data_IF_136843476506
#
_entry.id   IF_136843476506
#
_cell.length_a   1.000
_cell.length_b   1.000
_cell.length_c   1.000
_cell.angle_alpha   90.00
_cell.angle_beta   90.00
_cell.angle_gamma   90.00
#
_symmetry.space_group_name_H-M   'P 1'
#
loop_
_entity.id
_entity.type
_entity.pdbx_description
1 polymer ?
#
# COMPACT_ATOMS: atom_id res chain seq x y z
N UNK A 1 11.16 11.41 -6.32
CA UNK A 1 11.06 10.20 -6.76
C UNK A 1 9.29 10.02 -7.03
N UNK A 2 8.69 9.78 -8.89
CA UNK A 2 7.69 10.18 -8.94
C UNK A 2 6.93 8.44 -8.71
N UNK A 3 5.74 8.85 -8.12
CA UNK A 3 4.72 7.29 -7.83
C UNK A 3 3.64 7.19 -8.62
N UNK A 4 3.57 6.78 -9.83
CA UNK A 4 1.79 6.55 -10.24
C UNK A 4 1.46 5.31 -9.85
N UNK A 5 -0.08 5.71 -9.26
CA UNK A 5 -1.00 4.29 -9.28
C UNK A 5 -1.27 3.38 -10.78
N UNK A 6 -1.28 2.80 -11.03
CA UNK A 6 -1.64 2.18 -12.18
C UNK A 6 -1.93 0.18 -11.95
N UNK A 7 -3.75 0.48 -11.92
CA UNK A 7 -4.20 -0.48 -11.51
C UNK A 7 -4.95 -1.58 -12.51
N UNK A 8 -4.22 -1.67 -14.08
CA UNK A 8 -4.91 -2.01 -15.39
C UNK A 8 -4.16 -1.55 -16.45
N UNK A 9 -4.20 -2.43 -17.35
CA UNK A 9 -3.35 -3.05 -18.61
C UNK A 9 -4.00 -2.17 -19.31
N UNK A 10 -5.72 -2.49 -19.22
CA UNK A 10 -6.39 -1.93 -20.58
C UNK A 10 -7.39 -1.02 -20.12
N UNK A 11 -7.75 -0.17 -20.72
CA UNK A 11 -8.67 0.93 -20.60
C UNK A 11 -9.77 0.39 -19.85
N UNK A 12 -10.68 -0.70 -20.34
CA UNK A 12 -11.79 -1.18 -19.46
C UNK A 12 -11.25 -1.81 -17.81
N UNK A 13 -10.23 -2.07 -17.50
CA UNK A 13 -9.76 -2.57 -16.03
C UNK A 13 -9.48 -1.39 -15.08
N UNK A 14 -8.23 -0.90 -16.11
CA UNK A 14 -8.12 0.71 -15.24
C UNK A 14 -9.40 2.08 -15.01
N UNK A 15 -9.76 1.77 -16.00
CA UNK A 15 -11.20 2.90 -15.87
C UNK A 15 -12.48 2.39 -15.22
N UNK A 16 -12.27 0.71 -15.05
CA UNK A 16 -13.41 0.41 -13.84
C UNK A 16 -13.08 0.21 -12.85
N UNK A 17 -11.47 0.71 -12.08
CA UNK A 17 -11.02 0.74 -10.99
C UNK A 17 -11.29 2.41 -10.46
N UNK A 18 -10.24 3.22 -11.57
CA UNK A 18 -10.62 4.93 -11.46
C UNK A 18 -11.86 5.26 -11.33
N UNK A 19 -12.89 4.82 -12.02
CA UNK A 19 -13.95 5.53 -12.40
C UNK A 19 -14.30 6.59 -13.10
N UNK A 20 -12.98 7.21 -13.75
CA UNK A 20 -12.59 7.64 -14.58
C UNK A 20 -12.44 8.14 -15.85
N UNK A 21 -13.74 8.42 -16.30
CA UNK A 21 -13.23 8.30 -18.55
C UNK A 21 -12.05 8.56 -18.97
N UNK A 22 -11.39 8.23 -19.92
CA UNK A 22 -9.99 8.52 -20.30
C UNK A 22 -9.20 8.57 -19.41
N UNK A 23 -9.53 7.96 -17.93
CA UNK A 23 -8.15 8.09 -17.62
C UNK A 23 -7.05 7.08 -17.79
N UNK A 24 -7.19 6.04 -18.32
CA UNK A 24 -6.31 5.48 -18.45
C UNK A 24 -5.15 6.22 -20.10
N UNK A 25 -5.78 6.53 -20.06
CA UNK A 25 -5.22 6.98 -21.43
C UNK A 25 -4.09 8.83 -20.97
N UNK A 26 -4.64 9.33 -20.37
CA UNK A 26 -3.71 9.81 -19.47
C UNK A 26 -3.06 9.53 -18.44
N UNK A 27 -3.08 8.65 -17.73
CA UNK A 27 -1.67 8.00 -17.18
C UNK A 27 -1.15 7.33 -17.72
N UNK A 28 -1.49 6.90 -19.29
CA UNK A 28 -0.06 6.48 -20.11
C UNK A 28 0.96 7.51 -20.86
N UNK A 29 -0.02 8.43 -20.96
CA UNK A 29 0.48 9.66 -21.31
C UNK A 29 1.48 10.60 -20.35
N UNK A 30 1.23 10.14 -19.12
CA UNK A 30 1.81 10.80 -18.29
C UNK A 30 3.42 10.03 -17.71
N UNK A 31 3.07 8.63 -18.05
CA UNK A 31 4.25 7.39 -17.91
C UNK A 31 5.35 7.83 -18.92
N UNK A 32 4.93 8.11 -20.27
CA UNK A 32 5.62 8.55 -21.06
C UNK A 32 6.55 9.53 -21.30
N UNK A 33 5.65 10.63 -20.82
CA UNK A 33 6.34 11.89 -20.26
C UNK A 33 7.49 12.11 -19.39
N UNK A 34 7.48 10.81 -18.21
CA UNK A 34 7.85 11.18 -16.80
C UNK A 34 9.32 10.33 -17.69
N UNK A 35 9.21 9.33 -18.40
CA UNK A 35 10.43 8.40 -18.86
C UNK A 35 11.17 9.31 -19.90
N UNK A 36 10.96 9.77 -20.98
CA UNK A 36 11.30 10.47 -22.03
C UNK A 36 12.20 11.68 -21.17
N UNK A 37 12.28 11.54 -20.28
CA UNK A 37 12.91 13.23 -19.19
C UNK A 37 13.42 11.91 -18.50
N UNK A 38 13.61 11.16 -18.47
CA UNK A 38 14.52 10.44 -18.07
C UNK A 38 14.45 10.63 -15.99
N UNK A 39 13.21 10.24 -15.76
CA UNK A 39 12.74 10.63 -14.44
C UNK A 39 12.77 9.14 -13.50
N UNK A 40 12.57 9.21 -12.38
CA UNK A 40 12.85 8.50 -11.69
C UNK A 40 11.41 7.78 -11.73
N UNK A 41 10.65 6.61 -12.09
CA UNK A 41 9.70 6.49 -11.91
C UNK A 41 9.14 4.75 -10.81
N UNK A 42 8.17 4.67 -10.26
CA UNK A 42 7.38 3.87 -9.82
C UNK A 42 6.38 3.00 -9.97
N UNK A 43 5.83 2.47 -10.92
CA UNK A 43 4.34 2.38 -10.99
C UNK A 43 3.85 1.43 -9.65
N UNK A 44 2.97 1.62 -9.16
CA UNK A 44 2.20 0.73 -7.50
C UNK A 44 0.93 0.37 -8.10
N UNK A 45 0.58 -1.07 -8.01
CA UNK A 45 -0.85 -1.73 -8.01
C UNK A 45 -1.29 -1.72 -6.37
N UNK A 46 -2.47 -1.48 -6.22
CA UNK A 46 -2.96 -2.10 -5.39
C UNK A 46 -3.64 -3.38 -5.51
N UNK A 47 -3.76 -4.71 -5.09
CA UNK A 47 -4.15 -6.13 -5.88
C UNK A 47 -5.77 -6.05 -5.19
N UNK A 48 -6.68 -6.14 -5.97
CA UNK A 48 -8.30 -5.94 -5.56
C UNK A 48 -8.87 -7.30 -6.41
N UNK A 49 -9.94 -7.78 -6.39
CA UNK A 49 -10.29 -8.37 -6.68
C UNK A 49 -10.51 -8.23 -8.45
N UNK A 50 -10.73 -7.17 -8.75
CA UNK A 50 -10.88 -6.39 -9.66
C UNK A 50 -10.22 -6.63 -11.01
N UNK A 51 -8.38 -6.44 -10.18
CA UNK A 51 -7.15 -6.83 -11.46
C UNK A 51 -6.47 -7.91 -11.22
N UNK A 52 -6.72 -9.02 -9.83
CA UNK A 52 -6.00 -9.77 -9.59
C UNK A 52 -5.15 -10.84 -10.80
N UNK A 53 -5.86 -11.04 -11.95
CA UNK A 53 -5.43 -11.48 -13.29
C UNK A 53 -4.15 -10.70 -13.89
N UNK A 54 -3.93 -9.07 -13.52
CA UNK A 54 -3.25 -8.65 -13.99
C UNK A 54 -2.46 -8.11 -13.52
N UNK A 55 -1.93 -8.92 -12.08
CA UNK A 55 -0.72 -7.94 -11.31
C UNK A 55 0.73 -8.60 -11.71
N UNK A 56 0.57 -9.67 -12.40
CA UNK A 56 1.90 -10.35 -13.24
C UNK A 56 2.27 -9.31 -14.44
N UNK A 57 1.51 -9.09 -15.06
CA UNK A 57 0.92 -8.80 -16.69
C UNK A 57 1.56 -7.41 -16.23
N UNK A 58 1.34 -6.55 -15.49
CA UNK A 58 1.63 -5.73 -15.04
C UNK A 58 3.20 -5.49 -14.43
N UNK A 59 3.48 -6.02 -14.28
CA UNK A 59 5.20 -6.50 -13.50
C UNK A 59 5.67 -6.64 -15.17
N UNK A 60 5.20 -7.07 -15.57
CA UNK A 60 6.26 -7.36 -17.25
C UNK A 60 6.10 -6.47 -17.90
N UNK A 61 4.80 -5.24 -17.98
CA UNK A 61 4.80 -4.36 -18.52
C UNK A 61 5.74 -3.06 -18.28
N UNK A 62 5.75 -3.34 -16.48
CA UNK A 62 6.63 -2.35 -16.22
C UNK A 62 8.40 -2.59 -16.52
N UNK A 63 8.78 -4.22 -16.27
CA UNK A 63 9.54 -4.01 -16.92
C UNK A 63 10.06 -3.86 -18.19
N UNK A 64 9.01 -4.25 -19.56
CA UNK A 64 9.21 -3.86 -20.89
C UNK A 64 9.65 -1.92 -21.15
N UNK A 65 8.90 -1.29 -20.06
CA UNK A 65 9.23 -0.09 -19.81
C UNK A 65 10.63 0.57 -19.69
N UNK A 66 11.23 -0.33 -18.59
CA UNK A 66 12.30 0.10 -18.56
C UNK A 66 13.56 -0.38 -19.53
N UNK A 67 13.16 -1.68 -20.32
CA UNK A 67 14.05 -2.19 -21.28
C UNK A 67 13.70 -0.71 -22.66
N UNK A 68 12.78 -0.47 -22.82
CA UNK A 68 12.07 0.11 -24.14
C UNK A 68 12.94 2.12 -23.99
N UNK A 69 12.93 2.46 -22.42
CA UNK A 69 13.34 3.65 -21.98
C UNK A 69 14.80 3.61 -21.79
N UNK A 70 15.38 2.66 -21.35
CA UNK A 70 16.48 2.16 -20.96
C UNK A 70 16.90 3.09 -19.34
N UNK A 71 16.04 2.58 -18.74
CA UNK A 71 15.46 3.22 -17.22
C UNK A 71 14.70 2.38 -16.25
N UNK A 72 15.63 3.12 -15.11
CA UNK A 72 15.20 1.84 -14.14
C UNK A 72 13.80 2.26 -13.35
N UNK A 73 12.55 1.57 -13.97
CA UNK A 73 11.24 1.79 -13.80
C UNK A 73 11.15 0.55 -12.78
N UNK A 74 10.71 1.27 -11.62
CA UNK A 74 10.34 -0.05 -10.25
C UNK A 74 9.16 -0.20 -10.62
N UNK A 75 8.44 -1.57 -10.30
CA UNK A 75 7.33 -1.66 -9.68
C UNK A 75 7.04 -2.05 -8.17
N UNK A 76 5.93 -1.82 -7.72
CA UNK A 76 5.60 -1.94 -6.36
C UNK A 76 4.35 -2.73 -6.10
N UNK A 77 3.88 -3.86 -5.39
CA UNK A 77 2.78 -4.56 -5.07
C UNK A 77 2.31 -4.31 -3.86
N UNK A 78 1.09 -3.88 -3.90
CA UNK A 78 0.30 -3.29 -2.41
C UNK A 78 -0.88 -4.23 -2.31
N UNK A 79 -1.16 -4.95 -1.30
CA UNK A 79 -2.74 -5.53 -0.82
C UNK A 79 -4.09 -5.15 0.11
N UNK A 80 -3.11 -3.92 0.66
CA UNK A 80 -3.98 -3.02 1.88
C UNK A 80 -5.07 -1.99 0.97
N UNK A 81 -6.20 -2.71 1.61
CA UNK A 81 -7.42 -2.11 1.35
C UNK A 81 -7.54 -1.48 2.89
N UNK A 82 -8.22 -0.25 2.74
CA UNK A 82 -8.45 0.60 4.31
C UNK A 82 -10.00 0.74 4.04
N UNK A 83 -10.55 0.97 5.12
CA UNK A 83 -11.60 1.52 5.11
C UNK A 83 -12.21 2.81 4.54
N UNK A 84 -13.42 3.94 4.49
CA UNK A 84 -13.29 4.40 3.98
C UNK A 84 -13.12 6.14 5.00
N UNK A 85 -13.01 7.17 4.91
CA UNK A 85 -12.90 8.10 5.96
C UNK A 85 -14.20 8.05 6.48
N UNK A 86 -15.31 7.85 6.20
CA UNK A 86 -16.55 7.53 7.07
C UNK A 86 -16.52 6.57 7.89
N UNK A 87 -15.54 5.51 8.01
CA UNK A 87 -15.54 4.19 8.38
C UNK A 87 -16.24 3.47 7.82
N UNK A 88 -16.94 3.35 6.81
CA UNK A 88 -17.86 2.16 5.86
C UNK A 88 -16.23 1.28 5.36
N UNK A 89 -16.83 -0.22 5.03
CA UNK A 89 -16.32 -1.55 5.23
C UNK A 89 -16.84 -1.96 3.55
N UNK A 90 -17.93 -1.46 2.77
CA UNK A 90 -17.82 -1.68 1.25
C UNK A 90 -16.64 -1.99 0.48
N UNK A 91 -15.72 -1.11 0.39
CA UNK A 91 -14.70 -1.29 0.13
C UNK A 91 -13.79 -2.86 0.29
N UNK A 92 -14.21 -3.35 1.34
CA UNK A 92 -13.10 -4.74 1.52
C UNK A 92 -13.94 -5.75 0.94
N UNK A 93 -15.24 -5.51 -0.17
CA UNK A 93 -15.68 -6.12 -1.01
C UNK A 93 -14.58 -6.15 -2.61
N UNK A 94 -13.68 -5.41 -2.32
CA UNK A 94 -12.51 -5.45 -3.34
C UNK A 94 -11.27 -5.65 -2.67
N UNK A 95 -11.20 -5.95 -1.12
CA UNK A 95 -10.02 -7.02 -0.60
C UNK A 95 -9.73 -8.16 -1.51
N UNK A 96 -8.43 -8.50 -1.88
CA UNK A 96 -8.20 -9.58 -1.86
C UNK A 96 -8.13 -10.68 -1.03
N UNK A 97 -8.64 -11.62 -0.74
CA UNK A 97 -8.62 -12.81 0.37
C UNK A 97 -6.78 -13.50 0.39
N UNK A 98 -6.54 -13.66 1.93
CA UNK A 98 -5.26 -13.50 2.69
C UNK A 98 -4.34 -14.63 1.45
N UNK A 99 -5.27 -15.80 1.31
CA UNK A 99 -4.42 -16.96 0.34
C UNK A 99 -4.20 -16.50 -1.04
N UNK A 100 -5.28 -15.60 -1.88
CA UNK A 100 -4.47 -15.02 -3.05
C UNK A 100 -3.60 -13.82 -2.98
N UNK A 101 -3.57 -13.23 -1.57
CA UNK A 101 -2.05 -11.67 -1.52
C UNK A 101 -0.67 -13.29 -1.20
N UNK A 102 -0.68 -13.99 -0.12
CA UNK A 102 0.16 -14.54 0.09
C UNK A 102 0.37 -15.81 -1.13
N UNK A 103 -0.48 -15.73 -2.32
CA UNK A 103 0.32 -16.83 -3.74
C UNK A 103 0.68 -15.84 -4.62
N UNK A 104 0.19 -14.53 -4.60
CA UNK A 104 1.00 -14.08 -5.22
C UNK A 104 2.30 -13.35 -5.21
N UNK A 105 2.84 -12.98 -3.79
CA UNK A 105 3.48 -12.72 -3.14
C UNK A 105 4.56 -14.03 -3.38
N UNK A 106 4.37 -15.07 -3.11
CA UNK A 106 5.25 -16.57 -3.31
C UNK A 106 5.84 -16.48 -4.53
N UNK A 107 4.53 -16.24 -5.48
CA UNK A 107 5.00 -16.59 -7.23
C UNK A 107 5.83 -15.60 -8.03
N UNK A 108 6.47 -14.89 -7.08
CA UNK A 108 7.39 -13.66 -7.38
C UNK A 108 8.26 -14.13 -6.57
N UNK A 109 10.01 -13.51 -7.33
CA UNK A 109 10.64 -13.58 -6.02
C UNK A 109 11.11 -12.30 -5.78
N UNK A 110 10.69 -11.45 -6.45
CA UNK A 110 10.99 -9.95 -5.70
C UNK A 110 9.92 -9.52 -4.81
N UNK A 111 8.96 -9.73 -4.79
CA UNK A 111 7.68 -9.58 -3.37
C UNK A 111 7.98 -10.69 -2.83
N UNK A 112 8.45 -12.28 -2.94
CA UNK A 112 8.92 -13.15 -1.52
C UNK A 112 9.99 -11.70 -1.11
N UNK A 113 10.94 -11.47 -1.84
CA UNK A 113 12.36 -10.93 -0.92
C UNK A 113 11.56 -9.46 -0.29
N UNK A 114 10.72 -8.83 -1.31
CA UNK A 114 10.17 -7.51 -0.52
C UNK A 114 9.26 -8.17 0.94
N UNK A 115 8.47 -8.89 0.64
CA UNK A 115 7.75 -9.64 1.79
C UNK A 115 8.71 -9.77 2.85
N UNK A 116 9.74 -10.67 2.89
CA UNK A 116 10.13 -10.96 3.87
C UNK A 116 11.08 -10.14 4.42
N UNK A 117 11.58 -8.77 3.85
CA UNK A 117 12.01 -8.20 4.62
C UNK A 117 11.51 -6.91 5.39
N UNK A 118 10.37 -6.87 4.93
CA UNK A 118 9.31 -6.39 5.65
C UNK A 118 8.55 -7.18 6.72
N UNK A 119 8.58 -8.55 6.83
CA UNK A 119 8.28 -9.43 7.89
C UNK A 119 9.77 -9.15 9.24
N UNK A 120 10.75 -9.21 8.79
CA UNK A 120 11.73 -8.94 9.23
C UNK A 120 11.84 -7.66 10.39
N UNK A 121 11.75 -6.62 9.52
CA UNK A 121 11.89 -5.36 10.09
C UNK A 121 10.82 -5.22 10.77
N UNK A 122 9.34 -5.87 10.85
CA UNK A 122 8.23 -5.98 12.07
C UNK A 122 8.65 -6.67 13.33
N UNK A 123 9.49 -7.72 13.12
CA UNK A 123 9.76 -8.74 13.90
C UNK A 123 10.40 -8.17 15.06
N UNK A 124 11.84 -7.48 14.23
CA UNK A 124 12.71 -6.80 14.56
C UNK A 124 12.18 -5.52 15.72
N UNK A 125 11.36 -5.02 15.22
CA UNK A 125 10.70 -3.83 15.57
C UNK A 125 9.76 -4.35 16.77
N UNK A 126 9.11 -5.39 17.30
CA UNK A 126 8.50 -5.83 18.29
C UNK A 126 9.14 -6.64 19.29
N UNK A 127 10.49 -7.44 18.98
CA UNK A 127 11.74 -6.99 19.54
C UNK A 127 12.04 -6.27 20.20
N UNK A 128 12.26 -5.28 20.13
CA UNK A 128 12.49 -4.04 20.50
C UNK A 128 11.55 -3.18 21.87
N UNK A 129 10.63 -4.13 21.83
CA UNK A 129 9.18 -3.45 22.42
C UNK A 129 8.69 -2.31 22.00
N UNK A 130 9.19 -2.12 20.62
CA UNK A 130 8.49 -0.77 19.78
C UNK A 130 7.09 -1.03 18.88
N UNK A 131 6.17 -0.10 18.64
CA UNK A 131 5.15 -0.15 18.20
C UNK A 131 4.90 -0.09 16.97
N UNK A 132 4.34 -1.05 16.22
CA UNK A 132 4.41 -1.07 14.56
C UNK A 132 3.93 -0.07 14.03
N UNK A 133 3.18 1.27 14.81
CA UNK A 133 2.78 2.22 14.41
C UNK A 133 3.28 3.91 14.96
N UNK A 134 4.50 4.00 13.77
CA UNK A 134 4.90 5.37 14.38
C UNK A 134 4.31 6.67 14.01
N UNK A 135 2.89 6.68 13.94
CA UNK A 135 2.21 7.95 13.65
C UNK A 135 1.76 8.39 15.03
N UNK A 136 2.67 10.11 14.65
CA UNK A 136 2.48 10.98 15.36
C UNK A 136 3.51 10.56 16.54
N UNK A 137 4.75 9.77 16.38
CA UNK A 137 6.03 9.46 16.70
C UNK A 137 7.52 10.32 16.05
N UNK A 138 7.28 9.60 14.67
CA UNK A 138 8.18 10.36 13.40
C UNK A 138 7.33 9.62 12.46
N UNK A 139 5.75 9.78 12.50
CA UNK A 139 5.36 10.31 10.98
C UNK A 139 4.29 10.69 11.05
N UNK A 140 3.97 11.52 10.09
CA UNK A 140 2.56 12.38 10.50
C UNK A 140 2.17 12.95 9.16
N UNK A 141 1.08 13.39 8.83
CA UNK A 141 0.00 14.10 7.81
C UNK A 141 -0.12 15.19 7.85
N UNK A 142 0.07 16.20 7.15
CA UNK A 142 -0.73 17.57 7.05
C UNK A 142 -1.54 17.78 5.63
N UNK A 143 -2.93 17.77 6.19
CA UNK A 143 -3.60 17.53 5.19
C UNK A 143 -3.76 19.39 3.89
N UNK A 144 -4.72 19.43 3.05
CA UNK A 144 -4.41 20.88 2.38
C UNK A 144 -5.19 21.55 2.97
N UNK A 145 -5.65 21.85 4.01
CA UNK A 145 -6.36 22.56 5.36
C UNK A 145 -5.13 23.10 6.00
N UNK A 146 -4.18 22.91 6.19
CA UNK A 146 -3.27 22.84 7.42
C UNK A 146 -3.13 22.29 8.57
N UNK A 147 -3.91 21.35 8.25
CA UNK A 147 -4.32 20.17 9.65
C UNK A 147 -3.15 18.97 9.33
N UNK A 148 -2.46 19.24 10.75
CA UNK A 148 -1.54 18.09 11.41
C UNK A 148 -2.15 16.87 11.97
N UNK A 149 -1.96 16.06 11.97
CA UNK A 149 -2.91 14.48 11.64
C UNK A 149 -1.48 13.21 12.28
N UNK A 150 -2.06 12.33 12.73
CA UNK A 150 -1.29 11.20 13.47
C UNK A 150 -0.83 10.67 12.13
N UNK A 151 -1.60 10.39 10.71
CA UNK A 151 -1.20 9.53 9.97
C UNK A 151 -2.67 9.61 8.88
N UNK A 152 -2.23 9.40 7.20
CA UNK A 152 -3.43 9.58 6.39
C UNK A 152 -4.28 8.78 6.55
N UNK A 153 -4.16 7.83 7.94
CA UNK A 153 -5.59 7.25 8.05
C UNK A 153 -5.91 7.58 9.17
N UNK A 154 -5.75 7.91 10.33
CA UNK A 154 -6.35 8.32 11.78
C UNK A 154 -6.36 9.73 11.42
N UNK A 155 -7.47 10.29 10.54
CA UNK A 155 -7.92 12.10 10.79
C UNK A 155 -8.92 12.10 11.44
N UNK A 156 -9.05 11.78 12.61
CA UNK A 156 -10.35 11.49 14.03
C UNK A 156 -9.79 13.27 14.84
N UNK A 157 -9.04 13.52 14.47
CA UNK A 157 -8.23 14.93 15.41
C UNK A 157 -7.25 15.41 14.67
N UNK A 158 -7.08 16.65 14.76
CA UNK A 158 -5.86 17.30 14.21
C UNK A 158 -5.35 18.66 14.52
N UNK A 159 -4.09 19.47 14.67
CA UNK A 159 -3.95 20.10 14.97
C UNK A 159 -3.46 21.63 13.81
N UNK A 160 -4.21 22.44 13.78
CA UNK A 160 -4.54 23.79 13.51
C UNK A 160 -2.77 24.54 12.83
N UNK A 161 -2.20 24.17 11.98
CA UNK A 161 -0.58 24.65 12.09
C UNK A 161 -0.71 26.41 11.67
N UNK A 162 -2.26 26.81 11.06
CA UNK A 162 -2.62 28.37 10.58
C UNK A 162 -2.38 29.09 12.19
N UNK A 163 -2.75 28.28 13.26
CA UNK A 163 -2.69 29.16 14.36
C UNK A 163 -1.74 28.26 15.53
N UNK A 164 -0.94 27.89 15.21
CA UNK A 164 0.12 27.93 16.18
C UNK A 164 1.45 27.12 15.17
N UNK A 165 2.66 26.52 15.97
CA UNK A 165 3.58 25.80 15.44
C UNK A 165 3.84 24.42 15.01
N UNK A 166 4.27 23.84 13.87
CA UNK A 166 4.71 22.39 13.51
C UNK A 166 5.20 22.27 15.05
N UNK A 167 5.96 22.50 15.76
CA UNK A 167 6.95 21.91 16.76
C UNK A 167 5.85 21.59 17.90
N UNK A 168 5.47 22.83 18.20
CA UNK A 168 4.43 22.11 19.26
C UNK A 168 3.42 20.99 18.55
N UNK A 169 2.36 21.34 17.96
CA UNK A 169 1.93 20.07 17.21
C UNK A 169 2.43 18.67 17.00
N UNK A 170 3.97 18.26 16.58
CA UNK A 170 4.10 17.64 16.18
C UNK A 170 4.55 16.87 17.52
N UNK A 171 5.57 17.56 18.23
CA UNK A 171 6.02 17.02 19.88
C UNK A 171 5.33 16.88 20.96
N UNK A 172 3.76 17.78 20.80
CA UNK A 172 3.39 18.00 22.34
C UNK A 172 1.80 17.58 22.31
N UNK A 173 1.06 18.01 20.78
CA UNK A 173 -0.31 17.49 20.60
C UNK A 173 -0.38 16.03 20.10
N UNK A 174 0.34 15.70 19.34
CA UNK A 174 -0.06 14.17 18.25
C UNK A 174 0.53 13.14 18.89
N UNK A 175 1.54 12.82 20.08
CA UNK A 175 1.74 12.05 20.90
C UNK A 175 0.65 11.94 21.85
N UNK A 176 -0.55 12.85 22.11
CA UNK A 176 -1.99 13.28 23.19
C UNK A 176 -2.85 12.81 22.34
N UNK A 177 -2.92 12.39 20.96
CA UNK A 177 -3.98 11.98 20.05
C UNK A 177 -4.10 9.90 20.40
N UNK A 178 -5.45 9.68 20.32
CA UNK A 178 -5.56 8.30 20.69
C UNK A 178 -5.49 7.38 19.06
N UNK A 179 -4.75 6.33 19.38
CA UNK A 179 -4.51 5.57 17.96
C UNK A 179 -4.72 3.99 18.75
N UNK A 180 -5.45 3.76 17.69
CA UNK A 180 -5.82 1.72 18.45
C UNK A 180 -4.93 1.11 17.83
N UNK A 181 -4.21 1.29 16.95
CA UNK A 181 -2.71 0.71 16.52
C UNK A 181 -1.12 1.17 17.18
N UNK A 182 -1.75 2.32 17.61
CA UNK A 182 -0.87 2.29 18.76
C UNK A 182 -0.29 1.59 20.65
N UNK A 183 -1.59 0.93 20.81
CA UNK A 183 -1.99 0.01 21.72
C UNK A 183 -2.53 -1.19 21.41
N UNK A 184 -2.01 -1.78 20.58
CA UNK A 184 -2.79 -3.07 19.74
C UNK A 184 -3.46 -3.61 21.28
N UNK A 185 -4.61 -4.49 21.55
CA UNK A 185 -5.41 -4.76 22.05
C UNK A 185 -5.00 -6.39 21.69
N UNK A 186 -3.76 -7.14 22.04
CA UNK A 186 -3.73 -8.41 21.89
C UNK A 186 -2.26 -8.49 21.17
N UNK A 187 -2.02 -10.08 21.54
CA UNK A 187 -0.58 -9.89 20.09
C UNK A 187 -1.21 -10.20 18.75
N UNK A 188 -0.26 -9.51 18.12
CA UNK A 188 -0.29 -9.61 16.67
C UNK A 188 0.66 -10.65 16.16
N UNK A 189 -0.37 -11.57 15.71
CA UNK A 189 0.15 -12.69 15.56
C UNK A 189 0.56 -12.13 13.66
N UNK A 190 1.80 -12.17 13.82
CA UNK A 190 2.77 -11.54 12.35
C UNK A 190 2.45 -12.76 11.41
N UNK A 191 1.59 -12.82 10.60
CA UNK A 191 1.15 -13.74 9.24
C UNK A 191 2.61 -13.71 8.14
N UNK A 192 3.51 -14.76 8.77
CA UNK A 192 5.00 -14.15 7.99
C UNK A 192 4.35 -15.45 6.67
N UNK A 193 4.92 -14.85 5.81
CA UNK A 193 4.90 -15.37 4.50
C UNK A 193 5.41 -16.92 4.58
N UNK A 194 6.39 -17.11 5.76
CA UNK A 194 6.87 -18.68 5.69
C UNK A 194 5.82 -19.23 6.77
N UNK A 195 4.77 -18.89 7.12
CA UNK A 195 3.62 -19.57 7.84
C UNK A 195 3.28 -20.94 6.66
N UNK A 196 3.31 -21.96 7.00
CA UNK A 196 3.02 -23.05 5.67
C UNK A 196 1.37 -22.94 5.54
N UNK A 197 1.33 -22.81 4.01
CA UNK A 197 0.19 -22.96 3.88
C UNK A 197 -0.38 -24.29 4.35
N UNK A 198 -1.62 -24.25 5.10
CA UNK A 198 -2.54 -25.08 5.51
C UNK A 198 -3.36 -26.36 4.13
N UNK A 199 -2.66 -27.12 4.40
CA UNK A 199 -3.03 -27.88 3.32
C UNK A 199 -4.47 -28.07 3.73
N UNK A 200 -5.74 -28.12 2.62
CA UNK A 200 -6.60 -28.08 2.31
C UNK A 200 -7.01 -30.14 2.76
N UNK A 201 -7.00 -30.67 3.72
CA UNK A 201 -7.62 -31.56 3.48
C UNK A 201 -8.68 -32.02 2.53
N UNK A 202 -8.55 -32.93 1.32
CA UNK A 202 -9.11 -33.08 0.38
C UNK A 202 -8.99 -34.69 0.57
N UNK A 203 -9.88 -35.50 0.89
CA UNK A 203 -10.52 -37.36 1.02
C UNK A 203 -9.48 -37.85 1.93
N UNK A 204 -11.10 -38.81 2.43
CA UNK A 204 -11.49 -39.36 1.81
C UNK A 204 -12.84 -40.33 2.67
N UNK A 205 -14.28 -40.02 1.71
CA UNK A 205 -15.24 -40.47 2.50
C UNK A 205 -15.00 -42.29 1.54
N UNK A 206 -15.12 -42.94 2.77
CA UNK A 206 -15.55 -44.34 2.60
C UNK A 206 -16.74 -44.74 3.43
#
# INVERSE_FOLDING_TARGET
>A
MIEISFHGLTKQSFERITQGLGSYDRCREGIRLILERKLPLTLKTTGMTLNRDEVFRIKEYVAGLGYEYSEKVQYKFGSDIRPRLDSSEDVYAYQLSEQDVTAIEQADPEFRAERCRQDGQKEETLRQGKSLCGGGLYKFHIDAYGQLQLCSRNRRRSYDLRRGSFREGFYEVLPQFPCPARQPSGQETLLSINAPVARANTKEVA
#
